data_IF_417370129211
#
_entry.id   IF_417370129211
#
_cell.length_a   1.000
_cell.length_b   1.000
_cell.length_c   1.000
_cell.angle_alpha   90.00
_cell.angle_beta   90.00
_cell.angle_gamma   90.00
#
_symmetry.space_group_name_H-M   'P 1'
#
loop_
_entity.id
_entity.type
_entity.pdbx_description
1 polymer ?
#
# COMPACT_ATOMS: atom_id res chain seq x y z
N UNK A 1 -19.18 -1.07 -15.68
CA UNK A 1 -18.18 -2.30 -14.70
C UNK A 1 -16.38 -1.41 -14.64
N UNK A 2 -16.08 -0.69 -16.17
CA UNK A 2 -14.63 0.01 -16.14
C UNK A 2 -14.63 0.45 -15.23
N UNK A 3 -15.45 2.11 -15.37
CA UNK A 3 -15.59 3.17 -14.42
C UNK A 3 -15.32 2.98 -12.83
N UNK A 4 -16.33 1.85 -12.15
CA UNK A 4 -16.34 1.40 -11.31
C UNK A 4 -14.66 0.59 -10.36
N UNK A 5 -14.43 0.14 -11.32
CA UNK A 5 -13.20 -0.45 -11.33
C UNK A 5 -11.72 0.21 -11.05
N UNK A 6 -12.29 1.47 -11.93
CA UNK A 6 -10.69 2.49 -11.64
C UNK A 6 -11.26 3.07 -11.02
N UNK A 7 -12.30 3.78 -10.06
CA UNK A 7 -12.62 4.05 -8.74
C UNK A 7 -11.97 3.70 -7.63
N UNK A 8 -12.71 2.53 -7.27
CA UNK A 8 -11.69 1.79 -6.25
C UNK A 8 -10.23 1.35 -6.37
N UNK A 9 -9.74 1.18 -7.17
CA UNK A 9 -8.35 0.95 -7.89
C UNK A 9 -7.99 2.32 -7.34
N UNK A 10 -8.16 3.60 -7.53
CA UNK A 10 -8.15 4.82 -7.20
C UNK A 10 -7.89 4.93 -5.83
N UNK A 11 -8.88 4.79 -5.16
CA UNK A 11 -9.31 4.92 -3.40
C UNK A 11 -8.28 3.43 -2.84
N UNK A 12 -7.73 2.47 -3.69
CA UNK A 12 -6.49 1.17 -2.78
C UNK A 12 -5.63 2.25 -2.87
N UNK A 13 -4.98 2.77 -4.23
CA UNK A 13 -3.70 3.55 -3.95
C UNK A 13 -3.82 4.68 -3.23
N UNK A 14 -4.53 5.47 -2.82
CA UNK A 14 -4.48 6.78 -2.42
C UNK A 14 -4.64 6.15 -0.60
N UNK A 15 -5.66 4.96 -0.41
CA UNK A 15 -5.32 4.33 1.18
C UNK A 15 -4.33 3.36 1.74
N UNK A 16 -3.84 3.00 0.58
CA UNK A 16 -2.27 2.24 0.58
C UNK A 16 -1.04 3.07 0.63
N UNK A 17 -0.78 4.73 -0.07
CA UNK A 17 0.47 5.54 0.38
C UNK A 17 0.05 5.85 1.16
N UNK A 18 -1.41 6.12 1.90
CA UNK A 18 -1.37 6.93 3.41
C UNK A 18 -1.09 5.68 4.46
N UNK A 19 -1.22 4.54 4.22
CA UNK A 19 -1.07 3.46 5.60
C UNK A 19 0.40 3.61 5.34
N UNK A 20 1.17 3.41 3.90
CA UNK A 20 2.79 3.38 3.60
C UNK A 20 3.25 4.81 4.53
N UNK A 21 2.94 6.05 4.06
CA UNK A 21 3.73 6.63 4.35
C UNK A 21 3.51 7.06 6.39
N UNK A 22 2.45 6.67 7.04
CA UNK A 22 2.48 6.32 8.40
C UNK A 22 3.09 5.21 8.87
N UNK A 23 3.06 4.47 8.53
CA UNK A 23 4.29 3.34 8.41
C UNK A 23 6.08 3.89 8.15
N UNK A 24 6.29 4.44 7.31
CA UNK A 24 7.03 4.83 7.17
C UNK A 24 7.89 5.71 7.71
N UNK A 25 6.89 7.13 8.55
CA UNK A 25 7.00 7.88 9.37
C UNK A 25 7.25 7.18 11.18
N UNK A 26 6.49 6.29 11.52
CA UNK A 26 6.93 5.72 12.41
C UNK A 26 8.39 5.05 12.46
N UNK A 27 8.55 4.47 11.44
CA UNK A 27 9.62 3.33 11.20
C UNK A 27 11.22 4.65 11.20
N UNK A 28 10.82 5.90 10.99
CA UNK A 28 11.89 6.56 10.72
C UNK A 28 12.03 7.44 12.00
N UNK A 29 10.81 7.28 12.98
CA UNK A 29 10.75 7.69 14.61
C UNK A 29 11.95 6.72 15.68
N UNK A 30 11.71 5.48 15.06
CA UNK A 30 12.35 4.42 15.70
C UNK A 30 13.31 4.20 14.89
N UNK A 31 14.40 5.29 14.44
CA UNK A 31 15.36 5.12 13.28
C UNK A 31 15.67 3.89 12.73
N UNK A 32 15.12 3.09 12.43
CA UNK A 32 15.39 1.88 11.21
C UNK A 32 15.25 2.85 9.54
N UNK A 33 15.89 1.80 8.87
CA UNK A 33 16.45 2.40 7.69
C UNK A 33 14.45 1.96 6.79
N UNK A 34 14.48 2.75 6.23
CA UNK A 34 13.28 3.27 5.09
C UNK A 34 13.47 3.05 4.01
N UNK A 35 13.37 2.38 2.69
CA UNK A 35 13.21 2.35 1.52
C UNK A 35 13.01 3.04 1.03
N UNK A 36 13.51 3.87 0.13
CA UNK A 36 13.41 4.48 -0.93
C UNK A 36 12.13 4.03 -2.17
N UNK A 37 11.18 5.13 -2.49
CA UNK A 37 9.93 5.03 -3.77
C UNK A 37 10.60 4.13 -4.61
N UNK A 38 11.07 3.01 -5.56
CA UNK A 38 11.30 2.65 -6.35
C UNK A 38 10.22 2.41 -7.32
N UNK A 39 9.26 1.93 -7.34
CA UNK A 39 7.40 2.85 -8.05
C UNK A 39 7.15 3.50 -7.94
N UNK A 40 7.83 5.08 -7.66
CA UNK A 40 7.22 6.18 -7.30
C UNK A 40 6.25 6.97 -8.28
N UNK A 41 5.31 7.70 -8.18
CA UNK A 41 4.34 8.69 -9.19
C UNK A 41 3.68 7.95 -10.01
N UNK A 42 3.58 8.13 -10.96
CA UNK A 42 2.79 7.71 -12.22
C UNK A 42 3.16 6.46 -12.37
N UNK A 43 3.79 5.72 -12.47
CA UNK A 43 3.90 3.99 -12.74
C UNK A 43 3.37 3.64 -11.33
N UNK A 44 3.67 3.65 -10.06
CA UNK A 44 3.11 3.14 -8.90
C UNK A 44 1.59 3.41 -8.92
N UNK A 45 1.31 4.40 -9.14
CA UNK A 45 -0.33 4.49 -9.48
C UNK A 45 -1.16 3.46 -10.87
N UNK A 46 -0.25 3.40 -11.70
CA UNK A 46 -1.36 2.80 -12.83
C UNK A 46 -0.85 0.95 -12.17
N UNK A 47 -0.01 0.87 -11.69
CA UNK A 47 0.25 -0.24 -11.16
C UNK A 47 -1.26 -0.71 -10.07
N UNK A 48 -1.10 0.05 -9.19
CA UNK A 48 -2.16 0.36 -7.86
C UNK A 48 -3.53 0.39 -8.90
N UNK A 49 -3.93 0.69 -9.03
CA UNK A 49 -5.45 1.28 -10.08
C UNK A 49 -5.40 -0.04 -10.95
N UNK A 50 -4.86 -0.35 -11.78
CA UNK A 50 -4.68 -1.93 -12.74
C UNK A 50 -4.65 -3.27 -11.85
N UNK A 51 -4.30 -3.30 -10.68
CA UNK A 51 -4.03 -4.63 -10.30
C UNK A 51 -4.10 -4.53 -8.81
N UNK A 52 -4.93 -3.83 -8.47
CA UNK A 52 -5.79 -3.42 -6.70
C UNK A 52 -6.05 -5.04 -6.42
N UNK A 53 -6.83 -5.16 -7.32
CA UNK A 53 -7.88 -6.92 -6.80
C UNK A 53 -6.58 -7.96 -6.58
N UNK A 54 -5.84 -8.35 -6.86
CA UNK A 54 -4.71 -9.25 -6.68
C UNK A 54 -3.90 -9.01 -5.49
N UNK A 55 -3.72 -7.40 -5.08
CA UNK A 55 -2.98 -6.93 -4.07
C UNK A 55 -3.83 -6.93 -2.92
N UNK A 56 -4.85 -6.60 -3.07
CA UNK A 56 -5.64 -6.55 -2.02
C UNK A 56 -6.03 -7.93 -1.72
N UNK A 57 -6.28 -8.83 -2.71
CA UNK A 57 -6.78 -10.71 -2.32
C UNK A 57 -5.21 -10.87 -1.54
N UNK A 58 -4.13 -10.92 -2.00
CA UNK A 58 -3.09 -11.18 -1.88
C UNK A 58 -2.92 -10.99 -0.09
N UNK A 59 -3.02 -9.17 0.26
CA UNK A 59 -2.52 -8.78 1.44
C UNK A 59 -4.06 -9.92 2.51
N UNK A 60 -4.66 -9.50 1.72
CA UNK A 60 -6.05 -10.19 3.10
C UNK A 60 -6.05 -11.75 3.39
N UNK A 61 -4.90 -12.09 2.29
CA UNK A 61 -4.53 -14.07 2.24
C UNK A 61 -3.34 -14.10 3.43
N UNK A 62 -2.11 -12.99 3.41
CA UNK A 62 -1.39 -13.37 4.18
C UNK A 62 -1.12 -12.62 5.62
N UNK A 63 -1.66 -11.51 5.45
CA UNK A 63 -1.78 -10.50 6.53
C UNK A 63 -3.44 -9.69 7.12
N UNK A 64 -4.34 -10.48 6.66
CA UNK A 64 -6.23 -9.91 6.95
C UNK A 64 -6.36 -8.56 7.21
N UNK A 65 -5.40 -7.95 5.87
CA UNK A 65 -5.85 -6.39 5.33
C UNK A 65 -5.36 -5.89 4.37
N UNK A 66 -6.25 -5.77 3.25
CA UNK A 66 -5.85 -4.93 1.82
C UNK A 66 -4.80 -4.27 2.04
N UNK A 67 -4.21 -3.92 3.04
CA UNK A 67 -3.42 -1.99 2.76
C UNK A 67 -2.33 -2.69 3.86
N UNK A 68 -2.08 -3.91 3.29
CA UNK A 68 -0.57 -4.18 4.13
C UNK A 68 0.55 -4.11 4.11
N UNK A 69 1.09 -2.84 5.00
CA UNK A 69 2.43 -2.89 4.70
C UNK A 69 3.19 -3.53 5.45
N UNK A 70 4.95 -2.75 5.52
CA UNK A 70 6.08 -3.42 6.13
C UNK A 70 6.08 -3.21 7.75
N UNK A 71 5.11 -2.42 7.79
CA UNK A 71 4.69 -2.43 9.77
C UNK A 71 3.82 -3.68 10.09
N UNK A 72 3.17 -3.86 8.97
CA UNK A 72 1.53 -4.85 9.30
C UNK A 72 2.45 -6.40 9.95
N UNK A 73 3.36 -6.28 9.07
CA UNK A 73 4.48 -8.19 9.43
C UNK A 73 5.50 -8.02 10.36
N UNK A 74 6.07 -6.60 10.71
CA UNK A 74 6.76 -6.24 12.11
C UNK A 74 6.29 -5.47 13.03
N UNK A 75 6.21 -5.71 13.83
CA UNK A 75 5.16 -4.92 14.92
C UNK A 75 6.43 -3.47 14.99
N UNK A 76 5.18 -2.43 14.45
CA UNK A 76 5.40 -1.22 15.48
C UNK A 76 4.04 -0.96 15.41
N UNK A 77 3.60 -1.56 16.68
CA UNK A 77 3.17 -0.82 17.56
C UNK A 77 3.17 -0.68 18.88
#
# INVERSE_FOLDING_TARGET
>A
MGALYLLVGVGFHVAWKSALSACREARIAHGEWVEPEVLGGGLGFLFDVTFWPVYAWANIYHDGTPLATPCTHGGAQ
#
